data_IF_917431091694
#
_entry.id   IF_917431091694
#
_cell.length_a   1.000
_cell.length_b   1.000
_cell.length_c   1.000
_cell.angle_alpha   90.00
_cell.angle_beta   90.00
_cell.angle_gamma   90.00
#
_symmetry.space_group_name_H-M   'P 1'
#
loop_
_entity.id
_entity.type
_entity.pdbx_description
1 polymer ?
#
# COMPACT_ATOMS: atom_id res chain seq x y z
N UNK A 1 17.52 3.27 -31.07
CA UNK A 1 18.75 3.45 -29.91
C UNK A 1 18.93 2.43 -29.00
N UNK A 2 20.09 1.76 -28.63
CA UNK A 2 20.22 1.07 -27.77
C UNK A 2 21.26 1.41 -26.94
N UNK A 3 20.70 1.87 -25.39
CA UNK A 3 20.74 2.36 -24.65
C UNK A 3 22.28 0.85 -23.82
N UNK A 4 23.39 0.85 -23.82
CA UNK A 4 24.09 0.05 -22.90
C UNK A 4 24.63 0.37 -21.96
N UNK A 5 24.02 -0.43 -20.60
CA UNK A 5 24.30 0.16 -19.83
C UNK A 5 25.40 -0.74 -19.07
N UNK A 6 26.34 0.16 -18.31
CA UNK A 6 27.96 -0.61 -18.04
C UNK A 6 28.06 -1.56 -17.10
N UNK A 7 28.32 -2.71 -17.22
CA UNK A 7 28.70 -4.13 -16.83
C UNK A 7 28.92 -3.54 -15.26
N UNK A 8 29.48 -2.90 -14.70
CA UNK A 8 29.71 -2.62 -13.32
C UNK A 8 29.13 -1.87 -12.76
N UNK A 9 28.01 -1.52 -13.21
CA UNK A 9 27.32 -0.53 -12.19
C UNK A 9 27.00 -1.39 -11.12
N UNK A 10 27.21 -0.63 -10.11
CA UNK A 10 26.92 -1.16 -8.48
C UNK A 10 25.98 -0.41 -8.26
N UNK A 11 24.28 -1.05 -8.43
CA UNK A 11 23.58 -0.48 -7.67
C UNK A 11 23.52 -0.53 -5.92
N UNK A 12 23.31 0.87 -5.60
CA UNK A 12 23.60 0.69 -4.13
C UNK A 12 21.93 0.75 -3.89
N UNK A 13 21.42 -0.45 -3.41
CA UNK A 13 19.74 -0.12 -3.46
C UNK A 13 19.73 -0.03 -2.04
N UNK A 14 18.80 1.34 -1.68
CA UNK A 14 18.49 0.81 -0.61
C UNK A 14 17.37 0.13 -0.07
N UNK A 15 16.60 -0.87 -1.39
CA UNK A 15 15.44 -1.37 -1.53
C UNK A 15 15.57 -3.06 -1.65
N UNK A 16 16.58 -3.52 -1.12
CA UNK A 16 16.95 -4.47 -1.05
C UNK A 16 17.35 -4.99 0.22
N UNK A 17 15.93 -6.47 0.53
CA UNK A 17 15.82 -7.04 1.60
C UNK A 17 15.45 -8.44 1.10
N UNK A 18 16.14 -9.44 2.36
CA UNK A 18 16.64 -10.63 2.05
C UNK A 18 16.18 -11.42 3.46
N UNK A 19 15.65 -12.62 3.30
CA UNK A 19 15.20 -13.34 4.32
C UNK A 19 15.21 -14.94 3.75
N UNK A 20 15.24 -15.96 4.57
CA UNK A 20 15.10 -17.15 4.55
C UNK A 20 13.47 -17.52 5.10
N UNK A 21 12.69 -16.97 5.44
CA UNK A 21 11.01 -17.19 6.04
C UNK A 21 10.37 -16.86 4.68
N UNK A 22 9.42 -17.37 5.36
CA UNK A 22 7.98 -17.50 3.79
C UNK A 22 8.08 -16.32 3.08
N UNK A 23 6.96 -16.24 2.35
CA UNK A 23 7.03 -14.75 1.50
C UNK A 23 5.13 -14.93 1.16
N UNK A 24 3.99 -14.14 1.63
CA UNK A 24 3.06 -13.69 0.56
C UNK A 24 3.34 -12.75 -0.16
N UNK A 25 2.98 -12.78 -1.51
CA UNK A 25 2.94 -11.56 -2.35
C UNK A 25 1.52 -11.62 -3.12
N UNK A 26 1.04 -10.49 -2.54
CA UNK A 26 -0.71 -9.50 -3.15
C UNK A 26 0.00 -8.70 -4.00
N UNK A 27 -1.24 -8.29 -4.66
CA UNK A 27 -1.15 -7.22 -5.55
C UNK A 27 -2.87 -6.39 -6.36
N UNK A 28 -3.11 -5.35 -6.92
CA UNK A 28 -3.97 -5.36 -7.06
C UNK A 28 -5.34 -4.76 -6.48
N UNK A 29 -5.44 -5.06 -5.32
CA UNK A 29 -6.67 -5.46 -4.57
C UNK A 29 -7.67 -3.89 -4.51
N UNK A 30 -7.24 -2.96 -5.52
CA UNK A 30 -8.11 -2.03 -5.61
C UNK A 30 -9.27 -1.15 -5.26
N UNK A 31 -8.70 -1.14 -3.40
CA UNK A 31 -10.27 -0.77 -2.53
C UNK A 31 -10.98 -1.97 -2.06
N UNK A 32 -10.63 -3.20 -1.99
CA UNK A 32 -11.78 -4.48 -2.48
C UNK A 32 -10.94 -5.26 -0.99
N UNK A 33 -11.36 -4.15 0.45
CA UNK A 33 -11.15 -4.66 1.71
C UNK A 33 -11.42 -5.95 2.07
N UNK A 34 -12.63 -6.61 2.01
CA UNK A 34 -13.46 -7.91 3.00
C UNK A 34 -12.61 -8.76 1.80
N UNK A 35 -11.90 -9.05 0.41
CA UNK A 35 -11.25 -9.94 -0.06
C UNK A 35 -10.07 -10.06 0.30
N UNK A 36 -9.22 -9.17 0.78
CA UNK A 36 -8.07 -8.87 1.06
C UNK A 36 -8.11 -9.23 2.35
N UNK A 37 -9.23 -8.87 3.19
CA UNK A 37 -9.11 -9.97 4.50
C UNK A 37 -9.03 -11.25 4.63
N UNK A 38 -10.06 -11.39 3.80
CA UNK A 38 -10.23 -12.77 3.71
C UNK A 38 -9.37 -13.73 3.11
N UNK A 39 -8.83 -13.09 2.06
CA UNK A 39 -7.60 -14.20 2.27
C UNK A 39 -6.68 -13.69 2.97
N UNK A 40 -5.99 -13.02 3.70
CA UNK A 40 -5.00 -13.06 4.55
C UNK A 40 -5.09 -13.84 5.80
N UNK A 41 -7.14 -14.22 6.16
CA UNK A 41 -6.81 -14.78 7.15
C UNK A 41 -7.00 -16.26 6.70
N UNK A 42 -7.59 -16.61 5.93
CA UNK A 42 -7.18 -18.00 5.06
C UNK A 42 -6.11 -18.37 5.16
N UNK A 43 -4.44 -17.43 5.06
CA UNK A 43 -3.44 -17.50 4.93
C UNK A 43 -2.68 -17.81 5.86
N UNK A 44 -3.53 -17.33 6.86
CA UNK A 44 -2.69 -17.16 8.28
C UNK A 44 -2.14 -16.15 8.78
N UNK A 45 -2.10 -15.12 8.20
CA UNK A 45 -1.41 -13.83 8.02
C UNK A 45 -1.25 -13.07 8.95
N UNK A 46 -3.24 -12.91 9.41
CA UNK A 46 -3.53 -12.15 10.02
C UNK A 46 -4.72 -13.09 11.31
N UNK A 47 -5.33 -12.75 12.42
CA UNK A 47 -6.18 -13.56 13.01
C UNK A 47 -7.58 -13.10 12.57
N UNK A 48 -8.80 -12.74 13.40
CA UNK A 48 -10.23 -12.63 13.08
C UNK A 48 -10.61 -11.23 13.75
N UNK A 49 -9.52 -11.03 14.40
CA UNK A 49 -9.42 -9.46 15.15
C UNK A 49 -8.15 -8.63 14.37
N UNK A 50 -7.94 -9.04 13.51
CA UNK A 50 -7.14 -8.39 12.26
C UNK A 50 -5.74 -7.98 12.82
N UNK A 51 -5.61 -9.19 13.71
CA UNK A 51 -3.64 -8.95 14.28
C UNK A 51 -2.54 -9.46 13.41
N UNK A 52 -1.55 -9.54 13.65
CA UNK A 52 -0.19 -9.94 12.82
C UNK A 52 -0.21 -11.24 13.57
N UNK A 53 -0.46 -12.57 12.59
CA UNK A 53 -0.30 -13.77 13.07
C UNK A 53 0.92 -14.78 12.18
N UNK A 54 1.44 -13.94 11.33
CA UNK A 54 2.74 -14.54 10.26
C UNK A 54 3.68 -14.38 10.85
N UNK A 55 4.34 -14.00 12.52
CA UNK A 55 5.39 -14.57 12.86
C UNK A 55 6.02 -13.43 11.83
N UNK A 56 7.59 -14.65 11.57
CA UNK A 56 8.79 -13.86 10.75
C UNK A 56 8.55 -13.91 9.39
N UNK A 57 7.57 -14.64 8.77
CA UNK A 57 7.32 -14.39 7.55
C UNK A 57 7.14 -12.85 7.20
N UNK A 58 6.75 -12.28 5.53
CA UNK A 58 6.62 -11.84 4.58
C UNK A 58 5.83 -11.30 4.25
N UNK A 59 5.07 -10.17 3.85
CA UNK A 59 3.71 -10.11 3.61
C UNK A 59 4.22 -8.80 2.40
N UNK A 60 4.22 -9.20 1.19
CA UNK A 60 4.62 -7.87 0.14
C UNK A 60 2.91 -7.66 -1.07
N UNK A 61 3.40 -6.38 -0.60
CA UNK A 61 2.16 -5.69 -1.36
C UNK A 61 2.35 -4.87 -2.73
N UNK A 62 2.28 -5.42 -3.67
CA UNK A 62 2.99 -4.82 -5.16
C UNK A 62 2.27 -3.67 -5.89
N UNK A 63 1.68 -3.02 -4.74
CA UNK A 63 0.91 -1.50 -5.32
C UNK A 63 -0.62 -1.71 -5.79
N UNK A 64 -1.31 -0.86 -6.33
CA UNK A 64 -2.73 -0.55 -6.72
C UNK A 64 -3.62 -0.48 -5.58
N UNK A 65 -3.56 -0.72 -4.54
CA UNK A 65 -4.22 -1.09 -3.50
C UNK A 65 -5.75 0.70 -3.37
N UNK A 66 -4.79 1.30 -4.17
CA UNK A 66 -5.76 3.01 -4.52
C UNK A 66 -6.39 2.51 -6.15
N UNK A 67 -7.71 2.24 -6.12
CA UNK A 67 -8.68 2.03 -7.49
C UNK A 67 -10.01 2.37 -7.12
N UNK A 68 -10.93 1.87 -8.04
CA UNK A 68 -12.13 1.82 -8.22
C UNK A 68 -13.00 1.27 -6.80
N UNK A 69 -12.63 0.63 -5.94
CA UNK A 69 -12.63 -0.05 -4.60
C UNK A 69 -13.47 1.18 -3.71
N UNK A 70 -14.19 0.85 -2.86
CA UNK A 70 -14.55 1.74 -1.90
C UNK A 70 -13.83 1.77 -0.38
N UNK A 71 -12.50 0.90 -0.38
CA UNK A 71 -12.20 0.28 1.43
C UNK A 71 -10.89 1.06 1.29
N UNK A 72 -10.22 1.32 0.29
CA UNK A 72 -8.79 2.16 -0.21
C UNK A 72 -8.11 2.52 1.16
N UNK A 73 -8.53 3.07 1.81
CA UNK A 73 -8.30 3.61 3.95
C UNK A 73 -8.13 2.65 4.73
N UNK A 74 -9.17 1.81 4.83
CA UNK A 74 -9.42 0.43 5.27
C UNK A 74 -8.13 -0.45 5.12
N UNK A 75 -7.69 -0.77 3.81
CA UNK A 75 -6.56 -0.97 3.37
C UNK A 75 -4.96 -0.88 3.99
N UNK A 76 -5.12 0.61 3.84
CA UNK A 76 -3.73 1.39 4.05
C UNK A 76 -3.63 1.36 6.01
N UNK A 77 -4.67 1.27 6.28
CA UNK A 77 -5.01 1.37 7.87
C UNK A 77 -4.50 -0.07 8.60
N UNK A 78 -4.77 -1.09 7.70
CA UNK A 78 -4.50 -1.85 7.86
C UNK A 78 -3.20 -2.28 8.02
N UNK A 79 -2.84 -2.06 6.70
CA UNK A 79 -1.34 -2.35 6.82
C UNK A 79 -0.27 -1.56 7.41
N UNK A 80 -0.99 -0.29 8.15
CA UNK A 80 0.01 0.63 8.77
C UNK A 80 -0.14 -0.08 10.53
N UNK A 81 -1.07 -0.56 10.73
CA UNK A 81 -1.83 -0.82 11.50
C UNK A 81 -0.56 -2.18 12.01
N UNK A 82 -0.56 -3.03 11.43
CA UNK A 82 0.59 -4.53 11.05
C UNK A 82 1.62 -4.27 11.02
N UNK A 83 2.06 -3.13 10.33
CA UNK A 83 3.30 -2.62 10.60
C UNK A 83 3.51 -2.25 12.01
N UNK A 84 3.37 -1.32 12.50
CA UNK A 84 2.97 -0.61 13.95
C UNK A 84 3.19 -1.99 15.29
N UNK A 85 2.82 -2.84 14.65
CA UNK A 85 2.51 -3.96 15.69
C UNK A 85 4.01 -5.25 15.50
N UNK A 86 4.83 -4.71 14.52
CA UNK A 86 6.09 -5.36 14.45
C UNK A 86 6.19 -6.54 13.32
N UNK A 87 4.64 -6.28 12.43
CA UNK A 87 4.71 -7.12 11.13
C UNK A 87 5.98 -6.85 9.86
N UNK A 88 6.20 -7.99 9.17
CA UNK A 88 7.49 -7.72 7.96
C UNK A 88 6.51 -7.20 6.79
N UNK A 89 6.21 -6.27 6.72
CA UNK A 89 5.29 -5.23 5.66
C UNK A 89 6.28 -4.86 4.70
N UNK A 90 6.27 -5.60 3.09
CA UNK A 90 6.60 -4.31 1.47
C UNK A 90 5.92 -4.04 1.15
N UNK A 91 5.15 -2.97 1.12
CA UNK A 91 4.43 -1.89 0.33
C UNK A 91 5.21 -1.04 -0.71
N UNK A 92 4.86 -1.90 -2.25
CA UNK A 92 5.25 -1.21 -3.05
C UNK A 92 3.91 -0.18 -4.06
N UNK A 93 4.47 0.87 -4.36
CA UNK A 93 3.65 1.50 -5.33
C UNK A 93 3.54 0.94 -6.67
N UNK A 94 2.36 1.31 -6.81
CA UNK A 94 1.96 0.57 -8.34
C UNK A 94 1.23 2.12 -9.24
N UNK A 95 0.85 1.90 -10.34
CA UNK A 95 0.94 2.95 -10.86
C UNK A 95 -0.36 4.06 -10.80
N UNK A 96 -1.74 3.18 -9.85
CA UNK A 96 -2.96 3.87 -9.50
C UNK A 96 -2.19 4.71 -8.35
N UNK A 97 -1.65 4.00 -7.69
CA UNK A 97 -1.30 4.46 -6.15
C UNK A 97 -0.63 5.70 -6.68
N UNK A 98 0.68 6.06 -7.28
CA UNK A 98 1.26 7.23 -7.88
C UNK A 98 0.16 8.01 -8.32
N UNK A 99 -0.53 7.77 -9.79
CA UNK A 99 -1.88 8.71 -10.04
C UNK A 99 -2.30 9.54 -9.21
N UNK A 100 -2.75 8.66 -8.03
CA UNK A 100 -3.82 9.02 -7.18
C UNK A 100 -3.65 10.30 -6.05
N UNK A 101 -2.09 9.63 -5.68
CA UNK A 101 -1.48 10.33 -4.53
C UNK A 101 -0.87 11.26 -4.80
N UNK A 102 -0.39 11.54 -6.24
CA UNK A 102 0.74 12.79 -6.65
C UNK A 102 0.24 13.17 -7.65
N UNK A 103 -0.37 12.49 -8.58
CA UNK A 103 -0.77 13.47 -10.22
C UNK A 103 -1.98 14.01 -10.66
N UNK A 104 -2.96 14.05 -9.67
CA UNK A 104 -4.11 14.41 -8.86
C UNK A 104 -5.14 13.72 -9.94
N UNK A 105 -5.64 12.35 -10.47
CA UNK A 105 -5.73 11.77 -11.20
C UNK A 105 -7.07 11.26 -11.05
N UNK A 106 -7.82 11.83 -10.56
CA UNK A 106 -8.99 11.25 -9.30
C UNK A 106 -10.42 10.84 -10.27
N UNK A 107 -10.06 10.15 -11.36
CA UNK A 107 -10.82 9.74 -12.55
C UNK A 107 -10.85 8.10 -11.98
N UNK A 108 -10.01 7.32 -11.29
CA UNK A 108 -10.28 5.97 -10.81
C UNK A 108 -10.81 6.15 -9.28
N UNK A 109 -10.84 7.14 -9.28
CA UNK A 109 -11.30 7.46 -7.27
C UNK A 109 -12.98 6.94 -7.21
N UNK A 110 -13.49 6.51 -6.41
CA UNK A 110 -14.40 6.28 -6.11
C UNK A 110 -15.06 7.96 -5.43
N UNK A 111 -16.28 8.09 -6.58
CA UNK A 111 -17.28 9.39 -5.94
C UNK A 111 -17.74 9.81 -4.02
N UNK A 112 -17.04 8.49 -3.86
CA UNK A 112 -17.56 8.97 -2.03
C UNK A 112 -16.54 9.50 -1.66
N UNK A 113 -15.30 9.00 -1.76
CA UNK A 113 -14.22 10.09 -0.99
C UNK A 113 -14.35 11.25 -1.37
N UNK A 114 -14.52 11.39 -2.73
CA UNK A 114 -14.62 13.26 -3.27
C UNK A 114 -15.59 13.65 -2.53
N UNK A 115 -16.95 12.95 -1.88
CA UNK A 115 -18.09 13.60 -1.59
C UNK A 115 -17.47 13.81 -0.19
N UNK A 116 -16.35 13.23 0.97
CA UNK A 116 -16.05 13.69 2.54
C UNK A 116 -14.91 14.93 2.01
N UNK A 117 -13.88 15.24 1.24
CA UNK A 117 -12.78 15.82 0.70
C UNK A 117 -13.33 17.49 1.36
N UNK A 118 -14.55 17.83 1.15
CA UNK A 118 -14.70 19.18 1.27
C UNK A 118 -15.59 19.27 2.70
N UNK A 119 -16.17 18.50 3.54
CA UNK A 119 -16.84 18.59 4.48
C UNK A 119 -15.74 18.39 5.73
N UNK A 120 -14.26 17.70 5.33
CA UNK A 120 -13.21 17.60 5.75
C UNK A 120 -12.03 18.68 5.88
N UNK A 121 -12.33 19.57 5.07
CA UNK A 121 -11.62 20.93 4.76
C UNK A 121 -10.60 20.35 3.83
N UNK A 122 -10.69 19.26 2.79
CA UNK A 122 -9.38 19.02 1.77
C UNK A 122 -10.28 19.52 0.60
N UNK A 123 -9.30 19.56 -0.31
CA UNK A 123 -9.32 20.33 -1.59
C UNK A 123 -9.17 18.91 -2.52
N UNK A 124 -8.35 18.46 -2.64
CA UNK A 124 -7.71 17.04 -3.02
C UNK A 124 -8.00 15.81 -2.54
N UNK A 125 -7.83 14.93 -3.15
CA UNK A 125 -7.49 13.42 -1.98
C UNK A 125 -6.13 13.39 -2.00
N UNK A 126 -5.20 14.12 -2.85
CA UNK A 126 -3.72 14.09 -2.29
C UNK A 126 -3.64 15.15 -0.74
N UNK A 127 -4.61 15.67 -1.17
CA UNK A 127 -4.45 16.45 1.02
C UNK A 127 -4.30 15.11 1.44
N UNK A 128 -5.29 13.89 1.40
CA UNK A 128 -5.26 13.06 3.05
C UNK A 128 -3.34 12.12 2.44
N UNK A 129 -3.01 12.19 1.86
CA UNK A 129 -1.62 11.60 1.48
C UNK A 129 -0.20 12.67 1.34
N UNK A 130 -0.86 14.11 1.87
CA UNK A 130 0.61 14.43 2.06
C UNK A 130 1.49 14.28 3.14
N UNK A 131 2.54 14.30 3.48
CA UNK A 131 3.66 14.18 4.04
C UNK A 131 3.28 14.47 5.88
N UNK A 132 2.52 15.24 5.99
CA UNK A 132 2.15 15.66 7.15
C UNK A 132 1.01 15.23 7.97
N UNK A 133 0.52 14.39 6.98
CA UNK A 133 -0.44 13.02 7.42
C UNK A 133 -0.08 11.77 7.50
N UNK A 134 -0.67 11.13 8.54
CA UNK A 134 -0.13 9.90 9.27
C UNK A 134 -0.17 9.43 8.05
N UNK A 135 -0.88 8.73 6.95
CA UNK A 135 -0.48 7.73 6.05
C UNK A 135 0.45 8.25 5.19
N UNK A 136 0.13 9.66 4.74
CA UNK A 136 1.11 10.07 4.02
C UNK A 136 2.83 9.75 4.28
N UNK A 137 2.71 10.12 5.85
CA UNK A 137 3.96 9.91 6.29
C UNK A 137 4.60 8.35 6.31
N UNK A 138 3.41 7.74 6.81
CA UNK A 138 3.87 6.32 6.14
C UNK A 138 3.90 5.72 5.09
N UNK A 139 3.82 6.28 3.77
CA UNK A 139 3.78 5.60 2.46
C UNK A 139 5.11 6.83 1.78
N UNK A 140 5.92 7.26 2.50
CA UNK A 140 7.36 7.78 2.20
C UNK A 140 8.62 7.35 3.10
N UNK A 141 8.26 6.16 3.97
CA UNK A 141 9.54 5.90 4.71
C UNK A 141 10.83 5.19 3.73
#
# INVERSE_FOLDING_TARGET
MKVKIKQNTVFQNKDEWTTDDQILVVSDYEGEFFQLVDLLISAQVIDEYYNWKFGNKHLVFLGDAFDSGTMVHEILWLLYKLESEGANIHFLFGNHDIMNISENQTNYIDEKYKAELKPLGFEGIEDLYKENTILGGWLRQ
#
